data_IF_717396753929
#
_entry.id   IF_717396753929
#
_cell.length_a   1.000
_cell.length_b   1.000
_cell.length_c   1.000
_cell.angle_alpha   90.00
_cell.angle_beta   90.00
_cell.angle_gamma   90.00
#
_symmetry.space_group_name_H-M   'P 1'
#
loop_
_entity.id
_entity.type
_entity.pdbx_description
1 polymer ?
#
# COMPACT_ATOMS: atom_id res chain seq x y z
N UNK A 1 -13.82 4.57 -7.43
CA UNK A 1 -12.66 5.18 -6.32
C UNK A 1 -11.22 4.62 -6.54
N UNK A 2 -10.06 5.84 -6.56
CA UNK A 2 -8.85 5.39 -6.91
C UNK A 2 -8.46 4.36 -5.76
N UNK A 3 -7.72 3.14 -6.10
CA UNK A 3 -7.63 2.63 -4.79
C UNK A 3 -5.87 3.42 -5.03
N UNK A 4 -5.47 4.22 -5.01
CA UNK A 4 -4.10 4.66 -4.66
C UNK A 4 -3.99 4.47 -3.45
N UNK A 5 -2.32 4.22 -3.46
CA UNK A 5 -1.39 3.75 -1.90
C UNK A 5 -1.78 5.04 -0.92
N UNK A 6 -1.59 6.33 -2.04
CA UNK A 6 -1.49 7.47 -1.19
C UNK A 6 -3.19 7.36 -0.33
N UNK A 7 -4.21 6.55 -0.20
CA UNK A 7 -5.33 6.98 0.30
C UNK A 7 -5.68 5.94 1.62
N UNK A 8 -4.48 5.09 1.16
CA UNK A 8 -5.07 3.75 1.84
C UNK A 8 -3.69 3.95 3.21
N UNK A 9 -2.45 4.85 2.48
CA UNK A 9 -1.60 5.03 3.57
C UNK A 9 -2.87 6.28 4.55
N UNK A 10 -2.93 7.38 3.86
CA UNK A 10 -3.76 8.30 5.09
C UNK A 10 -5.29 8.03 5.81
N UNK A 11 -5.52 6.93 5.46
CA UNK A 11 -7.11 5.93 6.26
C UNK A 11 -6.05 5.48 7.13
N UNK A 12 -4.65 4.67 7.04
CA UNK A 12 -4.80 3.71 8.14
C UNK A 12 -3.58 4.62 9.19
N UNK A 13 -3.42 5.79 8.75
CA UNK A 13 -2.31 7.15 10.05
C UNK A 13 -3.64 7.19 10.56
N UNK A 14 -4.99 7.93 10.22
CA UNK A 14 -5.85 8.50 10.32
C UNK A 14 -6.51 7.32 12.13
N UNK A 15 -6.85 6.12 11.39
CA UNK A 15 -7.17 5.04 12.13
C UNK A 15 -6.20 4.30 12.67
N UNK A 16 -4.61 5.19 13.09
CA UNK A 16 -3.15 4.95 14.19
C UNK A 16 -3.14 3.61 13.66
N UNK A 17 -3.40 2.86 12.31
CA UNK A 17 -3.42 1.34 12.18
C UNK A 17 -2.63 0.72 11.09
N UNK A 18 -1.07 0.49 11.32
CA UNK A 18 -0.40 0.14 10.28
C UNK A 18 -0.74 -1.19 9.15
N UNK A 19 -1.23 -1.88 10.10
CA UNK A 19 -1.61 -3.02 9.09
C UNK A 19 -3.08 -3.04 8.33
N UNK A 20 -3.25 -3.78 7.00
CA UNK A 20 -3.87 -3.39 6.35
C UNK A 20 -4.54 -4.28 5.19
N UNK A 21 -5.71 -4.08 6.06
CA UNK A 21 -6.42 -5.84 5.34
C UNK A 21 -6.68 -5.46 4.06
N UNK A 22 -5.91 -6.52 3.00
CA UNK A 22 -6.44 -6.67 1.35
C UNK A 22 -7.64 -6.73 1.13
N UNK A 23 -8.28 -8.04 1.48
CA UNK A 23 -9.56 -8.53 1.41
C UNK A 23 -10.70 -7.24 1.69
N UNK A 24 -10.70 -6.49 2.98
CA UNK A 24 -11.85 -5.70 2.96
C UNK A 24 -11.73 -4.34 1.97
N UNK A 25 -10.58 -4.12 1.91
CA UNK A 25 -10.78 -3.14 1.20
C UNK A 25 -10.68 -3.48 -0.41
N UNK A 26 -11.14 -4.71 -1.25
CA UNK A 26 -11.34 -5.43 -2.06
C UNK A 26 -10.14 -5.27 -3.18
N UNK A 27 -9.14 -5.36 -2.82
CA UNK A 27 -8.06 -4.83 -3.22
C UNK A 27 -7.28 -7.00 -3.43
N UNK A 28 -7.68 -7.42 -5.01
CA UNK A 28 -7.41 -8.94 -5.00
C UNK A 28 -6.17 -9.29 -5.14
N UNK A 29 -5.36 -7.78 -5.89
CA UNK A 29 -3.99 -8.40 -6.66
C UNK A 29 -2.85 -7.00 -5.97
N UNK A 30 -1.91 -7.01 -6.02
CA UNK A 30 -1.11 -5.71 -6.04
C UNK A 30 -0.96 -4.88 -6.58
N UNK A 31 -1.08 -4.84 -7.91
CA UNK A 31 -1.30 -4.06 -9.06
C UNK A 31 -2.07 -3.18 -9.34
N UNK A 32 -3.64 -3.25 -8.44
CA UNK A 32 -5.09 -2.51 -8.34
C UNK A 32 -3.97 -1.26 -7.09
N UNK A 33 -3.44 -1.69 -6.49
CA UNK A 33 -2.40 -0.39 -5.89
C UNK A 33 -1.90 0.47 -6.94
N UNK A 34 -2.18 1.78 -7.18
CA UNK A 34 -1.10 2.40 -8.01
C UNK A 34 -0.34 2.92 -7.17
N UNK A 35 1.43 2.67 -7.50
CA UNK A 35 2.21 3.08 -6.64
C UNK A 35 2.81 2.29 -5.87
N UNK A 36 2.31 1.01 -5.64
CA UNK A 36 2.92 0.09 -4.29
C UNK A 36 4.16 -0.86 -5.03
N UNK A 37 4.04 -0.93 -6.01
CA UNK A 37 5.70 -1.67 -6.55
C UNK A 37 6.65 -0.72 -6.61
N UNK A 38 6.34 0.47 -6.51
CA UNK A 38 7.56 1.89 -6.68
C UNK A 38 7.90 1.84 -4.99
N UNK A 39 7.06 1.68 -3.77
CA UNK A 39 7.29 1.69 -2.84
C UNK A 39 8.43 0.21 -2.45
N UNK A 40 7.54 -0.70 -3.18
CA UNK A 40 8.35 -2.09 -2.67
C UNK A 40 9.64 -2.19 -3.35
N UNK A 41 10.20 -1.72 -4.59
CA UNK A 41 11.27 -1.35 -5.40
C UNK A 41 11.87 -0.68 -4.48
N UNK A 42 11.86 0.27 -4.14
CA UNK A 42 12.34 1.85 -3.22
C UNK A 42 12.97 0.65 -1.59
N UNK A 43 12.20 0.19 -1.35
CA UNK A 43 12.53 -0.49 -0.19
C UNK A 43 13.60 -1.58 -0.11
N UNK A 44 13.53 -2.46 -1.38
CA UNK A 44 14.53 -3.77 -1.72
C UNK A 44 16.28 -2.93 -2.12
N UNK A 45 15.97 -1.53 -2.74
CA UNK A 45 16.81 -0.91 -3.32
C UNK A 45 17.61 -0.28 -1.85
N UNK A 46 16.86 0.43 -1.07
CA UNK A 46 17.39 0.51 0.28
C UNK A 46 18.39 0.05 1.17
N UNK A 47 17.37 -1.77 0.95
CA UNK A 47 18.17 -2.79 1.56
C UNK A 47 18.73 -3.46 0.95
N UNK A 48 19.37 -3.34 -0.07
CA UNK A 48 20.62 -3.83 -0.88
C UNK A 48 21.53 -3.68 0.32
N UNK A 49 22.17 -5.06 1.15
CA UNK A 49 22.37 -6.55 0.21
C UNK A 49 22.87 -6.79 -1.28
#
# INVERSE_FOLDING_TARGET
>A
MSKSLKKIVEESREKNQPEVDMCDRGISNMLDVSGLFNIVILILKINEL
#
